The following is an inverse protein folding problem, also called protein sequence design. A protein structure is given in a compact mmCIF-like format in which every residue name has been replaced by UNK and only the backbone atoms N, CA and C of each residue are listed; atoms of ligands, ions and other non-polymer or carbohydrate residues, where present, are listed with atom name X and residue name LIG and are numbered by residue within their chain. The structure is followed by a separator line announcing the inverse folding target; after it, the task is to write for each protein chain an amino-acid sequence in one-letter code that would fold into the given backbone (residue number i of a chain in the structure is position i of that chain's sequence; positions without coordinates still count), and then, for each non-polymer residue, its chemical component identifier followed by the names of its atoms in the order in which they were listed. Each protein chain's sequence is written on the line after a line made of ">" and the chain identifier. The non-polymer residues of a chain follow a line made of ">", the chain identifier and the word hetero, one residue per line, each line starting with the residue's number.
data_IF_158862937231
#
_entry.id   IF_158862937231
#
_cell.length_a   1.000
_cell.length_b   1.000
_cell.length_c   1.000
_cell.angle_alpha   90.00
_cell.angle_beta   90.00
_cell.angle_gamma   90.00
#
_symmetry.space_group_name_H-M   'P 1'
#
loop_
_entity.id
_entity.type
_entity.pdbx_description
1 polymer ?
#
# COMPACT_ATOMS: atom_id res chain seq x y z
N UNK A 1 -44.42 -11.30 -52.81
CA UNK A 1 -44.03 -11.08 -54.18
C UNK A 1 -42.46 -11.10 -54.03
N UNK A 2 -41.74 -11.04 -55.01
CA UNK A 2 -40.90 -11.37 -56.10
C UNK A 2 -39.75 -10.93 -55.22
N UNK A 3 -38.63 -11.97 -55.08
CA UNK A 3 -37.49 -12.30 -55.49
C UNK A 3 -36.48 -11.80 -56.55
N UNK A 4 -35.07 -11.78 -56.39
CA UNK A 4 -34.43 -11.46 -57.30
C UNK A 4 -32.62 -11.79 -56.74
N UNK A 5 -32.53 -12.74 -57.52
CA UNK A 5 -30.79 -13.59 -57.29
C UNK A 5 -30.32 -12.67 -58.61
N UNK A 6 -29.32 -12.86 -58.23
CA UNK A 6 -28.26 -12.44 -59.83
C UNK A 6 -26.63 -13.33 -59.43
N UNK A 7 -26.41 -14.17 -59.98
CA UNK A 7 -25.04 -14.99 -59.66
C UNK A 7 -23.90 -14.27 -60.89
N UNK A 8 -22.98 -14.88 -60.30
CA UNK A 8 -21.75 -15.19 -61.52
C UNK A 8 -20.64 -14.34 -62.15
N UNK A 9 -19.79 -14.35 -62.23
CA UNK A 9 -18.57 -14.93 -62.51
C UNK A 9 -16.97 -14.96 -62.24
N UNK A 10 -16.66 -16.39 -62.48
CA UNK A 10 -15.69 -17.46 -62.37
C UNK A 10 -14.48 -16.98 -63.17
N UNK A 11 -12.85 -16.34 -62.64
CA UNK A 11 -12.21 -16.52 -64.07
C UNK A 11 -11.12 -17.84 -63.66
N UNK A 12 -10.57 -18.38 -63.52
CA UNK A 12 -9.66 -19.62 -63.53
C UNK A 12 -8.59 -19.00 -64.45
N UNK A 13 -7.55 -19.06 -64.42
CA UNK A 13 -6.02 -19.16 -65.19
C UNK A 13 -4.98 -20.39 -64.48
N UNK A 14 -4.71 -21.36 -65.08
CA UNK A 14 -3.58 -22.30 -64.67
C UNK A 14 -2.57 -21.71 -65.21
N UNK A 15 -1.56 -22.10 -64.07
CA UNK A 15 0.11 -22.18 -64.61
C UNK A 15 1.05 -23.48 -64.10
N UNK A 16 1.27 -24.32 -64.70
CA UNK A 16 1.97 -25.81 -64.30
C UNK A 16 3.37 -25.56 -64.20
N UNK A 17 3.62 -25.81 -63.11
CA UNK A 17 5.90 -25.91 -62.85
C UNK A 17 5.80 -27.13 -61.52
N UNK A 18 6.99 -28.20 -62.42
CA UNK A 18 6.76 -29.06 -61.17
C UNK A 18 8.15 -29.07 -60.66
N UNK A 19 7.77 -29.85 -58.83
CA UNK A 19 8.95 -31.08 -59.20
C UNK A 19 9.99 -30.80 -58.32
N UNK A 20 10.44 -30.79 -57.10
CA UNK A 20 11.00 -32.17 -56.30
C UNK A 20 11.15 -32.46 -54.78
N UNK A 21 11.00 -33.62 -54.11
CA UNK A 21 10.71 -33.53 -53.11
C UNK A 21 11.96 -33.49 -52.03
N UNK A 22 11.99 -33.38 -50.74
CA UNK A 22 12.57 -33.89 -49.52
C UNK A 22 11.94 -33.75 -48.00
N UNK A 23 11.45 -34.82 -47.65
CA UNK A 23 10.45 -34.56 -46.40
C UNK A 23 11.72 -34.09 -45.15
N UNK A 24 11.64 -33.53 -44.70
CA UNK A 24 11.79 -32.95 -43.16
C UNK A 24 10.80 -32.96 -42.33
N UNK A 25 10.64 -33.44 -41.22
CA UNK A 25 9.49 -33.13 -39.96
C UNK A 25 9.89 -32.09 -39.32
N UNK A 26 9.82 -30.96 -38.70
CA UNK A 26 9.99 -30.08 -37.82
C UNK A 26 8.99 -29.79 -37.02
N UNK A 27 8.92 -30.24 -35.83
CA UNK A 27 7.90 -29.33 -35.05
C UNK A 27 8.05 -27.98 -34.67
N UNK A 28 6.99 -27.17 -34.64
CA UNK A 28 6.79 -25.84 -34.61
C UNK A 28 6.81 -25.81 -32.85
N UNK A 29 7.51 -25.84 -32.22
CA UNK A 29 7.48 -25.36 -30.72
C UNK A 29 7.56 -23.85 -30.87
N UNK A 30 5.90 -22.93 -30.39
CA UNK A 30 6.11 -21.58 -30.38
C UNK A 30 6.44 -20.89 -29.18
N UNK A 31 8.22 -20.76 -28.94
CA UNK A 31 8.21 -19.90 -27.76
C UNK A 31 7.54 -18.77 -27.61
N UNK A 32 7.11 -18.75 -27.15
CA UNK A 32 6.43 -17.12 -26.66
C UNK A 32 7.55 -16.29 -26.47
N UNK A 33 8.21 -15.67 -26.57
CA UNK A 33 9.07 -14.74 -26.31
C UNK A 33 8.48 -13.69 -25.43
N UNK A 34 8.69 -13.95 -24.18
CA UNK A 34 8.38 -12.92 -23.17
C UNK A 34 9.94 -11.80 -23.22
N UNK A 35 9.07 -10.17 -23.95
CA UNK A 35 10.24 -9.61 -24.04
C UNK A 35 9.93 -9.10 -23.12
N UNK A 36 11.31 -9.00 -22.58
CA UNK A 36 12.18 -8.36 -21.54
C UNK A 36 12.15 -6.94 -22.05
N UNK A 37 11.06 -6.06 -21.15
CA UNK A 37 10.94 -4.81 -21.31
C UNK A 37 12.12 -4.39 -20.77
N UNK A 38 13.24 -4.44 -20.87
CA UNK A 38 14.04 -3.10 -19.63
C UNK A 38 13.46 -1.74 -19.29
N UNK A 39 12.79 -1.76 -17.91
CA UNK A 39 12.12 -0.73 -17.70
C UNK A 39 13.26 0.34 -17.27
N UNK A 40 13.01 1.14 -18.06
CA UNK A 40 13.29 2.46 -18.67
C UNK A 40 13.15 3.61 -17.29
N UNK A 41 14.12 3.92 -16.59
CA UNK A 41 13.67 4.49 -15.20
C UNK A 41 12.59 6.19 -15.42
N UNK A 42 11.88 5.86 -14.63
CA UNK A 42 10.37 6.57 -14.89
C UNK A 42 11.16 7.75 -14.03
N UNK A 43 10.27 9.15 -14.13
CA UNK A 43 10.58 9.98 -13.37
C UNK A 43 10.22 9.86 -11.60
N UNK A 44 11.02 10.82 -10.79
CA UNK A 44 11.04 10.46 -9.65
C UNK A 44 9.53 10.69 -8.97
N UNK A 45 9.64 9.30 -8.13
CA UNK A 45 8.19 9.72 -7.26
C UNK A 45 9.09 9.72 -5.73
N UNK A 46 8.06 10.51 -4.80
CA UNK A 46 8.43 11.04 -3.73
C UNK A 46 7.27 10.15 -2.82
N UNK A 47 7.81 9.29 -1.70
CA UNK A 47 6.75 8.99 -0.49
C UNK A 47 7.21 9.45 1.05
N UNK A 48 6.33 10.01 1.62
CA UNK A 48 7.06 10.62 2.75
C UNK A 48 5.92 9.94 3.86
N UNK A 49 6.32 9.42 4.79
CA UNK A 49 5.91 9.02 6.08
C UNK A 49 6.25 10.17 6.86
N UNK A 50 4.98 11.26 7.11
CA UNK A 50 4.74 12.40 7.67
C UNK A 50 5.07 11.71 9.40
N UNK A 51 6.09 12.97 10.09
CA UNK A 51 5.99 13.01 11.39
C UNK A 51 4.89 13.66 12.07
N UNK A 52 4.13 12.76 12.01
CA UNK A 52 2.63 13.66 12.61
C UNK A 52 2.64 13.10 14.06
N UNK A 53 3.07 12.73 14.92
CA UNK A 53 3.21 12.25 16.21
C UNK A 53 2.66 10.90 16.21
N UNK A 54 1.82 10.91 17.40
CA UNK A 54 1.25 9.77 17.01
C UNK A 54 -0.08 9.26 16.20
N UNK A 55 0.04 8.22 14.75
CA UNK A 55 -0.69 7.67 14.47
C UNK A 55 -0.35 8.14 12.77
N UNK A 56 -1.00 7.93 11.46
CA UNK A 56 -0.19 8.05 10.22
C UNK A 56 -1.11 9.02 8.97
N UNK A 57 0.36 9.77 8.58
CA UNK A 57 0.42 10.06 7.15
C UNK A 57 1.00 10.23 6.39
N UNK A 58 0.91 9.49 5.00
CA UNK A 58 1.81 9.31 4.29
C UNK A 58 1.70 10.09 2.88
N UNK A 59 2.50 10.85 2.79
CA UNK A 59 1.97 11.51 1.19
C UNK A 59 3.34 11.22 0.19
N UNK A 60 2.36 10.79 -0.65
CA UNK A 60 2.73 10.18 -2.07
C UNK A 60 3.03 11.47 -3.36
N UNK A 61 3.81 11.65 -3.94
CA UNK A 61 3.62 13.10 -4.99
C UNK A 61 4.70 12.07 -6.42
N UNK A 62 3.69 12.00 -7.17
CA UNK A 62 3.63 11.50 -8.50
C UNK A 62 3.83 12.50 -9.39
N UNK A 63 4.49 12.66 -10.85
CA UNK A 63 4.59 13.58 -11.55
C UNK A 63 3.44 14.28 -11.81
N UNK A 64 2.26 13.23 -11.65
CA UNK A 64 0.65 13.84 -12.13
C UNK A 64 0.08 14.33 -10.85
N UNK A 65 0.09 13.41 -10.05
CA UNK A 65 -1.01 13.19 -8.24
C UNK A 65 0.06 13.26 -7.24
N UNK A 66 -1.03 14.24 -6.68
CA UNK A 66 -0.60 14.07 -4.95
C UNK A 66 -2.08 13.34 -4.51
N UNK A 67 -1.27 12.27 -3.84
CA UNK A 67 -2.09 11.23 -2.83
C UNK A 67 -1.27 11.03 -1.33
N UNK A 68 -2.62 11.39 -0.21
CA UNK A 68 -2.75 10.98 0.77
C UNK A 68 -3.26 9.91 1.17
N UNK A 69 -2.80 9.22 2.32
CA UNK A 69 -2.67 8.08 2.75
C UNK A 69 -2.90 8.38 4.19
N UNK A 70 -4.08 8.23 4.71
CA UNK A 70 -4.53 8.98 6.33
C UNK A 70 -4.30 9.84 7.06
N UNK A 71 -4.85 10.67 7.73
CA UNK A 71 -4.30 11.89 8.04
C UNK A 71 -4.40 12.24 9.67
N UNK A 72 -3.44 11.41 9.89
CA UNK A 72 -3.09 11.81 11.75
C UNK A 72 -4.22 11.77 13.00
N UNK A 73 -4.05 12.18 13.93
CA UNK A 73 -4.40 12.36 14.87
C UNK A 73 -5.17 13.68 15.21
N UNK A 74 -6.53 13.78 15.89
CA UNK A 74 -7.39 14.93 15.84
C UNK A 74 -6.51 15.77 16.77
N UNK A 75 -5.26 15.50 17.78
CA UNK A 75 -4.42 16.43 18.63
C UNK A 75 -3.13 16.97 17.94
N UNK A 76 -2.85 16.01 16.66
CA UNK A 76 -2.05 16.24 15.84
C UNK A 76 -2.25 17.31 14.73
N UNK A 77 -3.21 17.93 14.72
CA UNK A 77 -3.76 18.43 13.48
C UNK A 77 -2.72 19.39 13.00
N UNK A 78 -2.20 20.64 13.84
CA UNK A 78 -1.33 21.25 13.64
C UNK A 78 0.09 21.24 13.12
N UNK A 79 0.32 20.25 13.80
CA UNK A 79 1.19 19.15 13.13
C UNK A 79 1.34 18.68 11.76
N UNK A 80 0.33 18.24 11.49
CA UNK A 80 0.00 17.47 10.22
C UNK A 80 -0.01 18.17 8.87
N UNK A 81 -0.69 20.05 9.55
CA UNK A 81 -0.98 20.91 8.50
C UNK A 81 0.52 21.33 8.00
N UNK A 82 1.49 21.75 9.76
CA UNK A 82 2.53 21.82 8.88
C UNK A 82 3.39 21.31 7.97
N UNK A 83 3.43 19.68 8.47
CA UNK A 83 4.14 18.78 7.50
C UNK A 83 3.88 19.17 6.00
N UNK A 84 2.13 19.23 5.43
CA UNK A 84 1.67 19.15 4.43
C UNK A 84 2.19 20.60 3.88
N UNK A 85 2.38 21.48 4.57
CA UNK A 85 2.92 23.13 3.92
C UNK A 85 4.06 23.08 3.60
N UNK A 86 4.94 22.63 4.58
CA UNK A 86 6.41 22.10 4.50
C UNK A 86 6.62 21.47 3.23
N UNK A 87 5.61 20.54 2.81
CA UNK A 87 5.85 19.68 1.68
C UNK A 87 5.02 20.45 0.71
N UNK A 88 5.01 21.63 0.39
CA UNK A 88 4.18 22.81 -0.58
C UNK A 88 2.92 21.86 -1.09
N UNK A 89 2.04 21.20 -0.24
CA UNK A 89 0.74 20.46 -0.67
C UNK A 89 -0.20 21.92 -0.75
N UNK A 90 -1.01 21.75 -2.06
CA UNK A 90 -1.79 22.85 -2.11
C UNK A 90 -3.37 22.06 -2.80
N UNK A 91 -3.46 20.80 -3.40
CA UNK A 91 -4.14 19.82 -3.66
C UNK A 91 -3.86 18.59 -3.59
N UNK A 92 -4.82 17.89 -3.05
CA UNK A 92 -4.64 16.29 -2.86
C UNK A 92 -5.96 15.54 -4.03
N UNK A 93 -4.99 14.91 -5.04
CA UNK A 93 -6.07 14.39 -5.50
C UNK A 93 -6.77 13.67 -5.03
N UNK A 94 -6.12 12.48 -4.36
CA UNK A 94 -6.91 11.15 -3.73
C UNK A 94 -6.55 11.08 -2.27
N UNK A 95 -7.24 10.85 -1.32
CA UNK A 95 -7.06 10.33 0.28
C UNK A 95 -7.37 9.30 0.35
N UNK A 96 -6.63 8.14 0.86
CA UNK A 96 -6.75 6.98 1.37
C UNK A 96 -7.38 7.16 2.79
N UNK A 97 -8.47 6.70 3.65
CA UNK A 97 -8.30 6.49 4.87
C UNK A 97 -8.31 5.08 5.06
N UNK A 98 -7.20 4.40 5.69
CA UNK A 98 -7.24 2.92 5.88
C UNK A 98 -8.51 2.54 7.03
N UNK A 99 -8.36 2.75 8.04
CA UNK A 99 -9.50 2.62 8.62
C UNK A 99 -9.63 4.03 9.99
N UNK A 100 -11.50 3.84 10.00
CA UNK A 100 -12.16 5.37 10.96
C UNK A 100 -11.58 5.35 12.37
N UNK A 101 -10.16 4.98 12.87
CA UNK A 101 -9.64 5.62 14.20
C UNK A 101 -9.42 6.42 14.16
N UNK A 102 -9.25 7.66 15.09
CA UNK A 102 -9.12 9.21 15.38
C UNK A 102 -7.22 9.04 14.45
N UNK A 103 -6.56 8.73 14.81
CA UNK A 103 -5.10 8.93 14.45
C UNK A 103 -5.05 8.14 13.29
N UNK A 104 -5.91 8.33 12.73
CA UNK A 104 -5.98 7.82 11.24
C UNK A 104 -6.69 9.01 10.41
N UNK A 105 -7.76 9.36 10.78
CA UNK A 105 -8.78 10.14 10.38
C UNK A 105 -9.01 11.57 10.98
N UNK A 106 -8.07 11.92 11.57
CA UNK A 106 -8.27 12.90 12.40
C UNK A 106 -8.03 14.46 12.40
N UNK A 107 -6.93 14.72 10.92
CA UNK A 107 -6.89 15.96 10.45
C UNK A 107 -8.08 15.78 8.97
N UNK A 108 -8.70 15.10 8.55
CA UNK A 108 -9.96 15.12 7.55
C UNK A 108 -10.27 16.36 7.85
N UNK A 109 -10.91 17.38 8.91
CA UNK A 109 -11.58 18.68 8.84
C UNK A 109 -10.37 19.60 8.46
N UNK A 110 -9.08 19.78 8.86
CA UNK A 110 -7.49 20.54 8.22
C UNK A 110 -8.14 20.29 6.80
N UNK A 111 -8.11 18.85 6.42
CA UNK A 111 -7.73 18.41 5.13
C UNK A 111 -8.40 19.63 4.28
N UNK A 112 -10.26 18.88 4.51
CA UNK A 112 -10.82 19.38 3.60
C UNK A 112 -11.39 21.13 4.01
N UNK A 113 -10.62 21.95 4.70
CA UNK A 113 -11.08 23.46 5.03
C UNK A 113 -9.84 23.86 4.09
N UNK A 114 -8.12 23.59 4.42
CA UNK A 114 -7.48 24.42 4.14
C UNK A 114 -7.01 23.67 2.63
N UNK A 115 -7.47 22.43 2.19
CA UNK A 115 -7.06 21.90 0.95
C UNK A 115 -7.90 21.78 -0.28
N UNK A 116 -6.89 21.44 -1.39
CA UNK A 116 -8.34 21.12 -2.94
C UNK A 116 -8.12 19.64 -2.41
N UNK A 117 -9.55 18.88 -2.37
CA UNK A 117 -9.56 17.46 -2.30
C UNK A 117 -10.26 16.48 -3.62
N UNK A 118 -9.73 15.88 -4.32
CA UNK A 118 -10.35 15.17 -5.10
C UNK A 118 -11.52 14.37 -4.96
N UNK A 119 -10.75 13.36 -4.43
CA UNK A 119 -11.75 11.89 -4.33
C UNK A 119 -11.24 11.71 -2.46
N UNK A 120 -12.18 11.14 -2.11
CA UNK A 120 -11.51 10.09 -0.52
C UNK A 120 -12.51 8.63 -0.95
N UNK A 121 -11.11 8.14 -0.55
CA UNK A 121 -11.28 6.27 -0.67
C UNK A 121 -11.20 5.63 0.78
N UNK A 122 -12.11 4.78 1.12
CA UNK A 122 -11.63 4.59 2.50
C UNK A 122 -12.24 2.31 2.27
N UNK A 123 -12.04 2.34 3.41
CA UNK A 123 -12.60 0.89 4.08
C UNK A 123 -13.73 0.21 3.75
N UNK A 124 -15.07 1.35 3.41
CA UNK A 124 -16.22 1.17 3.32
C UNK A 124 -17.13 0.83 4.64
N UNK A 125 -16.19 0.66 5.85
CA UNK A 125 -17.06 0.29 7.09
C UNK A 125 -17.65 1.52 7.55
N UNK A 126 -18.71 1.76 8.44
CA UNK A 126 -19.47 3.35 8.86
C UNK A 126 -18.91 3.12 10.31
N UNK A 127 -18.78 4.16 10.89
CA UNK A 127 -17.90 4.49 12.12
C UNK A 127 -19.04 5.47 12.64
N UNK A 128 -19.51 5.49 14.38
CA UNK A 128 -20.06 6.69 14.83
C UNK A 128 -19.36 7.47 15.36
N UNK A 129 -17.99 7.70 15.39
CA UNK A 129 -17.32 8.46 16.03
C UNK A 129 -17.32 10.05 15.44
N UNK A 130 -17.28 10.75 16.40
CA UNK A 130 -17.80 12.15 15.73
C UNK A 130 -16.56 12.91 14.75
N UNK A 131 -15.64 12.12 14.70
CA UNK A 131 -14.42 12.53 13.88
C UNK A 131 -15.19 11.89 12.18
N UNK A 132 -15.54 10.98 12.64
CA UNK A 132 -15.71 10.37 11.13
C UNK A 132 -17.43 11.02 10.44
N UNK A 133 -18.32 10.99 11.66
CA UNK A 133 -19.64 11.68 10.99
C UNK A 133 -19.31 13.14 11.24
N UNK A 134 -18.62 13.79 10.96
CA UNK A 134 -18.00 15.39 11.17
C UNK A 134 -17.46 15.84 9.51
N UNK A 135 -16.50 14.66 9.26
CA UNK A 135 -16.17 14.77 7.76
C UNK A 135 -16.97 14.25 6.98
N UNK A 136 -17.61 13.09 7.39
CA UNK A 136 -18.58 12.60 6.18
C UNK A 136 -19.78 13.65 5.69
N UNK A 137 -20.35 14.41 6.67
CA UNK A 137 -21.36 15.13 6.38
C UNK A 137 -20.40 16.62 5.87
N UNK A 138 -19.03 17.25 5.82
CA UNK A 138 -18.28 18.20 4.89
C UNK A 138 -18.28 17.59 3.45
N UNK A 139 -18.06 16.25 3.42
CA UNK A 139 -17.73 15.46 2.02
C UNK A 139 -19.09 15.67 1.23
N UNK A 140 -20.43 15.45 1.59
CA UNK A 140 -21.55 15.58 1.01
C UNK A 140 -21.53 16.92 0.72
N UNK A 141 -21.45 18.10 1.72
CA UNK A 141 -21.44 19.55 1.54
C UNK A 141 -21.00 19.77 0.41
N UNK A 142 -19.51 19.87 -0.11
CA UNK A 142 -18.57 19.98 -1.01
C UNK A 142 -18.88 19.06 -2.21
N UNK A 143 -19.60 18.11 -2.15
CA UNK A 143 -19.65 17.11 -3.63
C UNK A 143 -18.41 16.51 -4.03
N UNK A 144 -17.43 16.11 -2.48
CA UNK A 144 -16.61 15.21 -2.83
C UNK A 144 -17.10 13.81 -2.95
N UNK A 145 -16.58 12.85 -4.36
CA UNK A 145 -16.74 11.60 -4.52
C UNK A 145 -16.13 10.50 -3.07
N UNK A 146 -16.53 10.28 -2.17
CA UNK A 146 -15.98 9.16 -1.27
C UNK A 146 -16.41 7.03 -2.46
N UNK A 147 -15.56 6.60 -1.89
CA UNK A 147 -15.74 5.44 -2.57
C UNK A 147 -14.90 4.32 -1.90
N UNK A 148 -15.71 3.48 -1.47
CA UNK A 148 -15.13 2.30 -0.72
C UNK A 148 -14.02 1.40 -2.02
N UNK A 149 -13.21 0.61 -1.02
CA UNK A 149 -11.85 0.20 -1.39
C UNK A 149 -12.26 -1.62 -1.36
N UNK A 150 -11.63 -1.97 -1.78
CA UNK A 150 -11.71 -3.90 -1.88
C UNK A 150 -10.89 -4.65 -2.00
N UNK A 151 -10.53 -5.72 -1.81
CA UNK A 151 -9.49 -6.14 -2.90
C UNK A 151 -9.63 -6.68 -4.48
N UNK A 152 -8.87 -6.63 -4.87
CA UNK A 152 -8.58 -6.40 -6.68
C UNK A 152 -8.29 -5.11 -7.24
N UNK A 153 -9.35 -4.10 -6.28
CA UNK A 153 -9.45 -3.06 -6.61
C UNK A 153 -8.05 -2.50 -7.15
N UNK A 154 -8.13 -1.27 -7.58
CA UNK A 154 -6.63 -0.60 -8.38
C UNK A 154 -6.83 0.09 -9.07
N UNK A 155 -6.09 1.46 -7.90
CA UNK A 155 -5.90 3.26 -8.25
C UNK A 155 -4.47 3.46 -8.83
N UNK A 156 -5.11 4.32 -10.12
CA UNK A 156 -3.93 4.63 -10.64
C UNK A 156 -3.56 6.17 -10.38
N UNK A 157 -2.05 5.99 -9.95
CA UNK A 157 -1.93 7.91 -9.07
C UNK A 157 -1.34 8.47 -10.12
N UNK A 158 -1.12 8.15 -11.57
CA UNK A 158 -0.50 8.82 -12.67
C UNK A 158 1.11 8.48 -12.32
N UNK A 159 1.54 8.91 -13.94
CA UNK A 159 3.46 8.51 -13.99
C UNK A 159 3.55 6.89 -13.90
N UNK A 160 2.12 6.61 -14.13
CA UNK A 160 3.23 4.61 -14.45
C UNK A 160 2.84 4.31 -12.78
N UNK A 161 2.71 5.03 -11.67
CA UNK A 161 2.45 4.65 -10.72
C UNK A 161 1.10 3.86 -9.86
N UNK A 162 0.76 2.64 -9.67
CA UNK A 162 -0.42 2.04 -9.69
C UNK A 162 -0.47 1.54 -7.54
N UNK A 163 -1.57 1.38 -7.20
CA UNK A 163 -2.34 0.98 -5.78
C UNK A 163 -2.93 -0.24 -5.80
N UNK A 164 -2.81 -1.30 -6.14
CA UNK A 164 -3.24 -2.78 -6.04
C UNK A 164 -4.12 -2.55 -4.62
N UNK A 165 -4.94 -3.21 -4.49
CA UNK A 165 -5.82 -3.06 -2.68
C UNK A 165 -5.92 -4.54 -2.79
N UNK A 166 -5.51 -4.97 -1.35
CA UNK A 166 -5.60 -6.72 -1.24
C UNK A 166 -6.45 -6.93 -0.20
N UNK A 167 -7.07 -5.41 0.42
CA UNK A 167 -8.20 -5.79 2.06
C UNK A 167 -8.68 -4.84 2.09
N UNK A 168 -9.81 -4.28 2.46
CA UNK A 168 -10.75 -5.58 2.62
C UNK A 168 -11.32 -6.39 1.88
N UNK A 169 -11.98 -7.25 1.74
CA UNK A 169 -12.91 -7.80 0.92
C UNK A 169 -14.10 -7.58 1.02
N UNK A 170 -15.00 -7.55 -0.45
CA UNK A 170 -16.35 -7.26 -0.51
C UNK A 170 -17.30 -7.94 0.60
N UNK A 171 -16.65 -8.75 0.83
CA UNK A 171 -17.94 -9.65 1.89
C UNK A 171 -17.87 -9.53 3.00
N UNK A 172 -16.67 -8.68 3.25
CA UNK A 172 -16.48 -7.90 4.74
C UNK A 172 -16.97 -6.42 5.02
N UNK A 173 -17.18 -6.02 3.71
CA UNK A 173 -17.83 -4.49 3.72
C UNK A 173 -19.44 -4.89 3.80
N UNK A 174 -19.85 -6.27 2.96
CA UNK A 174 -21.00 -6.38 3.25
C UNK A 174 -21.87 -6.61 4.62
N UNK A 175 -20.70 -7.16 5.15
CA UNK A 175 -21.09 -7.70 6.38
C UNK A 175 -20.68 -6.29 7.55
N UNK A 176 -19.95 -5.52 7.62
CA UNK A 176 -19.89 -4.42 8.75
C UNK A 176 -20.72 -3.25 7.90
N UNK A 177 -21.49 -3.63 6.74
CA UNK A 177 -22.79 -2.46 6.78
C UNK A 177 -24.32 -3.29 7.70
N UNK A 178 -24.06 -4.37 7.97
CA UNK A 178 -25.34 -5.16 8.93
C UNK A 178 -25.57 -4.70 9.70
N UNK A 179 -26.85 -4.18 10.17
CA UNK A 179 -27.39 -3.98 11.66
C UNK A 179 -26.53 -5.12 12.97
N UNK A 180 -26.27 -4.41 13.88
CA UNK A 180 -25.40 -5.15 14.88
C UNK A 180 -24.02 -5.76 14.68
N UNK A 181 -23.65 -5.44 13.21
CA UNK A 181 -21.89 -6.10 13.17
C UNK A 181 -21.11 -5.02 14.57
N UNK A 182 -20.31 -6.07 14.67
CA UNK A 182 -18.94 -5.97 16.02
C UNK A 182 -17.61 -5.35 14.82
N UNK A 183 -18.02 -4.02 14.86
CA UNK A 183 -16.50 -3.68 14.25
C UNK A 183 -15.18 -4.00 14.88
N UNK A 184 -14.42 -4.22 14.18
CA UNK A 184 -13.36 -4.25 14.47
C UNK A 184 -12.09 -3.43 13.37
N UNK A 185 -12.16 -2.05 14.03
CA UNK A 185 -11.57 -1.38 12.80
C UNK A 185 -10.49 -1.25 12.56
N UNK A 186 -9.07 -1.83 13.10
CA UNK A 186 -7.80 -2.15 12.71
C UNK A 186 -7.80 -3.43 12.10
N UNK A 187 -8.40 -4.40 11.87
CA UNK A 187 -8.78 -5.64 10.72
C UNK A 187 -9.99 -5.55 9.95
N UNK A 188 -10.32 -3.85 10.04
CA UNK A 188 -10.75 -3.78 8.49
C UNK A 188 -10.25 -2.66 7.75
N UNK A 189 -8.61 -2.19 8.44
CA UNK A 189 -7.88 -1.34 7.32
C UNK A 189 -7.47 -1.88 6.13
N UNK A 190 -7.57 -0.85 5.06
CA UNK A 190 -7.42 -0.79 3.53
C UNK A 190 -5.99 -1.59 3.97
N UNK A 191 -5.12 -2.35 3.07
CA UNK A 191 -4.26 -3.37 2.93
C UNK A 191 -3.95 -3.03 1.33
N UNK A 192 -3.25 -2.29 1.04
CA UNK A 192 -2.67 -2.02 -0.62
C UNK A 192 -0.91 -2.14 -0.72
N UNK A 193 -0.81 -2.22 -1.61
CA UNK A 193 0.81 -2.03 -2.61
C UNK A 193 0.70 -0.89 -3.60
N UNK A 194 1.73 0.08 -3.55
CA UNK A 194 2.04 0.96 -4.34
C UNK A 194 3.17 0.10 -4.88
N UNK A 195 3.32 0.13 -6.60
CA UNK A 195 3.94 -0.60 -7.26
C UNK A 195 4.23 0.95 -8.39
N UNK A 196 5.75 0.70 -8.85
CA UNK A 196 6.12 1.77 -9.88
C UNK A 196 7.28 0.88 -10.50
N UNK A 197 7.18 0.46 -11.83
CA UNK A 197 8.68 -0.66 -11.99
C UNK A 197 8.96 -2.07 -11.34
N UNK A 198 9.74 -1.81 -11.05
CA UNK A 198 10.12 -2.83 -9.58
C UNK A 198 10.33 -2.53 -8.16
N UNK A 199 10.00 -0.97 -8.11
CA UNK A 199 9.90 -0.65 -6.46
C UNK A 199 8.38 -0.60 -6.11
N UNK A 200 8.21 -1.17 -5.25
CA UNK A 200 7.07 -1.49 -4.56
C UNK A 200 6.84 -1.44 -2.94
N UNK A 201 5.88 -0.79 -2.43
CA UNK A 201 5.79 -0.04 -1.04
C UNK A 201 4.65 -0.97 -0.55
N UNK A 202 4.24 -1.62 0.54
CA UNK A 202 3.09 -2.39 0.76
C UNK A 202 2.92 -1.23 2.57
N UNK A 203 1.57 -1.20 2.25
CA UNK A 203 0.83 -0.16 3.35
C UNK A 203 -0.15 -0.98 3.86
N UNK A 204 -0.48 -1.01 5.08
CA UNK A 204 -0.80 -1.70 6.28
C UNK A 204 -1.74 -0.75 7.10
N UNK A 205 -2.07 0.14 7.00
CA UNK A 205 -2.62 0.57 8.26
C UNK A 205 -2.47 -0.07 9.93
N UNK A 206 -3.36 0.01 10.33
CA UNK A 206 -3.36 -1.10 11.50
C UNK A 206 -3.96 -2.62 11.77
N UNK A 207 -3.66 -3.51 10.23
CA UNK A 207 -4.26 -4.71 9.99
C UNK A 207 -2.97 -5.32 10.99
N UNK A 208 -4.26 -6.59 11.76
CA UNK A 208 -2.99 -7.41 12.81
C UNK A 208 -2.94 -8.71 12.34
N UNK A 209 -2.19 -9.44 12.80
CA UNK A 209 -2.37 -11.05 12.29
C UNK A 209 -3.40 -11.67 12.01
N UNK A 210 -5.10 -11.58 12.32
CA UNK A 210 -5.39 -12.20 11.25
C UNK A 210 -5.76 -11.71 10.19
N UNK A 211 -5.44 -10.23 9.82
CA UNK A 211 -5.42 -10.13 8.41
C UNK A 211 -4.51 -10.07 7.80
N UNK A 212 -3.42 -10.38 8.04
CA UNK A 212 -2.22 -11.21 8.10
C UNK A 212 -2.15 -12.35 7.85
N UNK A 213 -2.89 -13.22 8.64
CA UNK A 213 -3.66 -14.73 7.83
C UNK A 213 -3.91 -15.05 6.78
N UNK A 214 -5.09 -13.54 6.40
CA UNK A 214 -5.77 -13.88 5.34
C UNK A 214 -5.15 -13.47 3.87
N UNK A 215 -4.30 -12.33 4.20
CA UNK A 215 -3.35 -12.19 3.60
C UNK A 215 -2.30 -13.24 3.22
N UNK A 216 -1.79 -13.89 3.79
CA UNK A 216 -0.88 -14.96 3.44
C UNK A 216 -1.82 -15.96 2.73
N UNK A 217 -3.19 -16.81 3.17
CA UNK A 217 -3.48 -17.15 2.52
C UNK A 217 -4.04 -17.02 1.24
N UNK A 218 -4.25 -15.52 0.66
CA UNK A 218 -5.10 -15.29 -0.82
C UNK A 218 -4.07 -14.48 -1.37
N UNK A 219 -2.93 -14.39 -1.05
CA UNK A 219 -1.95 -13.41 -1.60
C UNK A 219 -0.48 -13.50 -1.40
N UNK A 220 -0.16 -14.36 -0.61
CA UNK A 220 1.30 -14.14 -0.33
C UNK A 220 2.21 -14.44 -1.55
N UNK A 221 2.36 -14.74 -2.73
CA UNK A 221 3.54 -14.35 -4.30
C UNK A 221 3.23 -13.14 -4.03
N UNK A 222 2.46 -12.22 -3.86
CA UNK A 222 2.36 -10.91 -4.21
C UNK A 222 2.99 -10.15 -2.98
N UNK A 223 3.03 -10.52 -1.91
CA UNK A 223 3.19 -9.58 -0.70
C UNK A 223 4.42 -9.12 -0.91
N UNK A 224 5.23 -9.59 -1.10
CA UNK A 224 6.94 -9.05 -1.69
C UNK A 224 6.91 -7.56 -1.77
N UNK A 225 7.47 -6.74 -0.73
CA UNK A 225 7.82 -5.63 -1.23
C UNK A 225 8.91 -4.95 -0.93
N UNK A 226 9.94 -4.09 -1.46
CA UNK A 226 10.80 -3.14 -1.02
C UNK A 226 10.65 -2.67 -0.17
N UNK A 227 9.62 -1.95 0.41
CA UNK A 227 9.40 -1.46 1.56
C UNK A 227 8.19 -1.52 2.19
N UNK A 228 8.29 -1.95 3.40
CA UNK A 228 7.06 -2.37 4.42
C UNK A 228 6.63 -1.11 5.40
N UNK A 229 5.49 -0.44 5.15
CA UNK A 229 4.93 0.64 6.06
C UNK A 229 4.57 -0.43 7.26
N UNK A 230 5.12 -0.31 8.90
CA UNK A 230 4.60 -1.53 9.69
C UNK A 230 3.38 -1.18 9.63
N UNK A 231 2.66 -2.37 10.43
CA UNK A 231 0.85 -2.67 10.85
C UNK A 231 1.09 -2.02 12.00
N UNK A 232 0.21 -1.18 12.57
CA UNK A 232 -0.23 -1.25 13.76
C UNK A 232 0.67 -0.02 14.67
N UNK A 233 1.34 0.78 13.80
CA UNK A 233 2.50 1.62 14.69
C UNK A 233 3.58 0.69 14.74
N UNK A 234 3.70 -0.56 14.84
CA UNK A 234 5.06 -1.68 15.39
C UNK A 234 4.26 -2.19 16.65
N UNK A 235 2.87 -2.45 16.69
CA UNK A 235 2.07 -3.39 17.63
C UNK A 235 2.63 -4.80 17.62
N UNK A 236 3.03 -5.33 18.67
CA UNK A 236 3.13 -6.82 18.73
C UNK A 236 1.97 -7.43 18.04
N UNK A 237 0.61 -6.80 17.66
CA UNK A 237 -0.47 -7.32 17.09
C UNK A 237 -0.32 -7.82 15.83
N UNK A 238 0.78 -6.79 15.14
CA UNK A 238 0.98 -7.26 14.28
C UNK A 238 2.41 -7.75 13.57
N UNK A 239 3.13 -7.99 12.50
CA UNK A 239 3.97 -8.38 11.86
C UNK A 239 4.87 -9.69 12.33
N UNK A 240 3.44 -10.76 11.99
CA UNK A 240 3.85 -12.17 12.41
C UNK A 240 5.18 -12.58 11.79
N UNK A 241 5.76 -13.37 12.01
CA UNK A 241 7.19 -14.28 11.34
C UNK A 241 6.50 -14.68 10.10
N UNK A 242 5.57 -15.24 10.01
CA UNK A 242 5.13 -15.75 8.59
C UNK A 242 4.76 -14.51 7.50
N UNK A 243 4.20 -13.68 7.96
CA UNK A 243 3.73 -12.46 7.14
C UNK A 243 5.36 -11.72 6.80
N UNK A 244 6.29 -11.20 7.63
CA UNK A 244 7.44 -10.96 7.57
C UNK A 244 8.05 -11.36 6.25
N UNK A 245 8.30 -12.69 6.57
CA UNK A 245 8.75 -13.70 5.82
C UNK A 245 8.68 -13.73 4.34
N UNK A 246 7.28 -13.67 3.83
CA UNK A 246 6.33 -13.23 2.63
C UNK A 246 6.56 -11.77 2.36
N UNK A 247 6.83 -11.10 2.75
CA UNK A 247 6.67 -9.73 2.59
C UNK A 247 8.27 -8.96 2.24
N UNK A 248 9.24 -9.59 3.18
CA UNK A 248 10.35 -9.88 3.09
C UNK A 248 11.08 -8.60 2.88
N UNK A 249 10.80 -7.31 3.54
CA UNK A 249 11.58 -6.20 2.31
C UNK A 249 12.93 -5.66 2.88
N UNK A 250 13.18 -4.39 2.47
CA UNK A 250 14.54 -3.60 2.50
C UNK A 250 14.50 -3.27 3.60
N UNK A 251 13.38 -2.18 3.49
CA UNK A 251 13.18 -1.52 4.71
C UNK A 251 11.67 -1.39 5.35
N UNK A 252 11.49 -0.77 6.54
CA UNK A 252 10.64 -0.93 7.56
C UNK A 252 10.41 0.54 7.79
N UNK A 253 9.21 1.10 7.79
CA UNK A 253 9.05 2.59 8.46
C UNK A 253 7.41 2.61 9.07
N UNK A 254 8.08 2.94 10.59
CA UNK A 254 6.94 3.27 11.00
C UNK A 254 6.38 4.24 11.76
N UNK A 255 5.51 4.77 11.75
CA UNK A 255 4.86 6.16 12.43
C UNK A 255 4.65 5.92 13.61
N UNK A 256 5.17 6.72 14.40
CA UNK A 256 4.46 6.68 15.97
C UNK A 256 5.04 7.52 16.57
N UNK A 257 4.65 8.18 17.67
CA UNK A 257 4.85 9.18 18.37
C UNK A 257 5.83 9.25 19.45
N UNK A 258 6.49 10.18 19.90
CA UNK A 258 7.69 10.11 21.08
C UNK A 258 7.29 10.07 22.59
N UNK A 259 7.96 9.13 23.42
CA UNK A 259 6.39 8.82 24.02
C UNK A 259 4.82 8.32 24.40
N UNK A 260 4.92 7.87 23.33
CA UNK A 260 3.54 7.57 23.13
C UNK A 260 2.50 6.27 24.30
N UNK A 261 1.78 6.20 24.60
CA UNK A 261 1.19 5.68 25.68
C UNK A 261 1.04 3.86 25.49
N UNK A 262 0.53 3.76 23.98
CA UNK A 262 0.92 2.44 23.44
C UNK A 262 2.28 1.35 23.55
N UNK A 263 3.46 2.48 24.41
CA UNK A 263 4.62 1.82 23.95
C UNK A 263 4.99 1.54 22.29
N UNK A 264 4.48 1.77 21.29
CA UNK A 264 5.05 1.33 20.42
C UNK A 264 6.01 2.47 19.77
N UNK A 265 6.99 1.50 19.02
CA UNK A 265 7.15 0.83 18.08
C UNK A 265 7.10 -0.72 19.30
N UNK A 266 6.56 -1.88 19.77
CA UNK A 266 6.92 -2.49 20.73
C UNK A 266 8.48 -3.62 20.21
N UNK A 267 9.24 -3.56 21.65
CA UNK A 267 10.30 -3.77 21.14
C UNK A 267 10.39 -5.80 20.62
N UNK A 268 9.79 -6.69 20.79
CA UNK A 268 9.79 -7.66 20.21
C UNK A 268 9.25 -7.74 18.68
N UNK A 269 8.59 -6.59 17.85
CA UNK A 269 8.41 -6.13 17.08
C UNK A 269 9.33 -5.70 16.07
N UNK A 270 10.36 -4.77 16.71
CA UNK A 270 11.48 -3.98 16.46
C UNK A 270 12.62 -5.18 16.90
N UNK A 271 13.01 -6.03 17.48
CA UNK A 271 13.51 -7.09 17.78
C UNK A 271 13.52 -8.13 16.32
N UNK A 272 12.77 -8.46 15.87
CA UNK A 272 11.88 -9.25 14.52
C UNK A 272 12.46 -8.70 13.76
N UNK A 273 12.15 -7.19 13.03
CA UNK A 273 12.81 -6.29 11.62
C UNK A 273 14.51 -6.11 12.01
N UNK A 274 15.36 -6.23 13.33
CA UNK A 274 16.44 -5.90 13.27
C UNK A 274 17.29 -7.12 12.57
N UNK A 275 16.32 -8.26 13.06
CA UNK A 275 16.93 -9.57 12.94
C UNK A 275 17.41 -11.00 14.34
N UNK A 276 17.28 -10.14 15.44
CA UNK A 276 17.51 -9.86 16.50
C UNK A 276 16.69 -11.74 17.31
N UNK A 277 17.48 -12.23 18.03
CA UNK A 277 16.36 -13.11 18.56
C UNK A 277 16.11 -12.74 20.04
N UNK A 278 16.82 -11.59 20.56
CA UNK A 278 16.97 -11.61 21.84
C UNK A 278 16.59 -9.96 22.11
N UNK A 279 15.71 -9.47 22.83
CA UNK A 279 15.52 -8.21 23.15
C UNK A 279 14.90 -7.59 24.61
N UNK A 280 15.34 -6.78 25.18
CA UNK A 280 14.51 -6.41 26.19
C UNK A 280 13.79 -5.47 26.33
N UNK A 281 12.58 -6.25 26.91
CA UNK A 281 11.33 -5.07 26.63
C UNK A 281 11.22 -3.79 27.39
N UNK A 282 11.02 -2.78 26.74
CA UNK A 282 10.91 -1.63 27.32
C UNK A 282 10.17 -1.15 28.54
N UNK A 283 8.98 -2.06 28.37
CA UNK A 283 7.94 -2.09 29.59
C UNK A 283 8.44 -2.24 30.95
N UNK A 284 9.57 -3.53 31.40
CA UNK A 284 9.78 -4.20 32.58
C UNK A 284 10.66 -4.27 32.65
N UNK A 285 11.84 -4.15 31.07
CA UNK A 285 13.73 -4.08 31.83
C UNK A 285 14.29 -5.50 31.02
N UNK A 286 13.02 -6.72 31.16
CA UNK A 286 13.09 -8.01 31.27
C UNK A 286 13.83 -8.49 29.60
N UNK A 287 14.98 -9.19 30.11
CA UNK A 287 15.35 -9.95 28.35
C UNK A 287 14.02 -11.02 28.08
N UNK A 288 14.22 -10.75 26.90
CA UNK A 288 12.95 -11.70 26.46
C UNK A 288 13.50 -12.38 25.06
N UNK A 289 12.75 -13.19 24.58
CA UNK A 289 13.22 -14.28 23.12
C UNK A 289 12.20 -13.62 22.23
N UNK A 290 12.40 -13.63 20.55
CA UNK A 290 11.60 -14.12 19.62
C UNK A 290 12.13 -14.55 18.50
N UNK A 291 11.40 -15.00 17.96
CA UNK A 291 11.75 -16.11 16.75
C UNK A 291 12.33 -14.98 15.44
N UNK A 292 12.85 -15.86 15.04
CA UNK A 292 13.84 -14.70 14.11
C UNK A 292 12.92 -15.40 13.06
N UNK A 293 13.04 -14.40 11.94
CA UNK A 293 12.03 -14.39 10.52
C UNK A 293 13.61 -14.89 9.22
N UNK A 294 13.50 -16.61 9.35
CA UNK A 294 14.23 -16.66 8.00
C UNK A 294 13.41 -17.23 6.74
N UNK A 295 14.16 -17.07 5.65
CA UNK A 295 13.62 -17.51 4.40
C UNK A 295 13.94 -18.89 3.93
N UNK A 296 13.58 -19.99 3.01
CA UNK A 296 13.55 -21.26 3.06
C UNK A 296 15.38 -21.58 2.80
N UNK A 297 16.16 -21.14 2.71
CA UNK A 297 17.65 -21.21 2.69
C UNK A 297 18.48 -20.91 3.90
N UNK A 298 17.60 -20.83 4.90
CA UNK A 298 18.12 -20.39 6.38
C UNK A 298 18.54 -19.29 6.76
N UNK A 299 18.42 -18.23 5.98
CA UNK A 299 19.01 -16.71 5.99
C UNK A 299 17.92 -16.13 6.74
N UNK A 300 18.47 -15.17 7.71
CA UNK A 300 18.08 -14.36 8.87
C UNK A 300 17.53 -13.31 8.29
N UNK A 301 16.25 -12.76 8.34
CA UNK A 301 16.01 -11.33 7.56
C UNK A 301 16.00 -10.42 8.63
N UNK A 302 16.67 -9.13 7.76
CA UNK A 302 17.39 -8.04 8.98
C UNK A 302 17.44 -6.91 7.53
N UNK A 303 16.10 -5.63 7.60
CA UNK A 303 15.96 -4.60 7.82
C UNK A 303 16.32 -3.81 8.52
N UNK A 304 16.27 -2.89 7.44
CA UNK A 304 16.39 -0.92 7.61
C UNK A 304 15.74 -0.89 8.21
N UNK A 305 15.54 -0.38 9.62
CA UNK A 305 14.15 0.45 10.32
C UNK A 305 14.23 1.66 10.87
N UNK A 306 13.62 2.53 10.24
CA UNK A 306 13.10 4.12 10.55
C UNK A 306 11.68 4.07 11.21
N UNK A 307 11.78 4.86 12.42
CA UNK A 307 10.80 5.54 13.15
C UNK A 307 10.64 6.98 13.26
N UNK A 308 9.34 7.36 12.69
CA UNK A 308 9.14 9.23 12.88
C UNK A 308 9.79 9.48 14.33
N UNK A 309 9.11 9.17 15.43
CA UNK A 309 9.41 9.41 17.01
C UNK A 309 11.59 10.01 17.14
N UNK A 310 11.98 9.26 16.04
CA UNK A 310 13.30 9.23 15.75
C UNK A 310 14.24 9.62 14.91
N UNK A 311 13.44 9.70 13.92
CA UNK A 311 13.91 10.19 12.40
C UNK A 311 13.57 11.47 11.64
N UNK A 312 12.29 11.69 12.24
CA UNK A 312 11.38 13.01 11.76
C UNK A 312 10.39 12.56 10.80
N UNK A 313 10.10 13.26 9.81
CA UNK A 313 9.58 12.84 8.46
C UNK A 313 10.92 12.11 7.49
N UNK A 314 10.74 10.91 6.91
CA UNK A 314 11.08 9.68 6.11
C UNK A 314 10.25 9.86 4.79
N UNK A 315 11.58 10.48 3.88
CA UNK A 315 11.40 10.95 2.72
C UNK A 315 11.88 9.42 2.15
N UNK A 316 11.47 8.63 0.86
CA UNK A 316 11.46 7.79 0.37
C UNK A 316 11.55 8.11 -1.08
N UNK A 317 12.44 8.34 -1.81
CA UNK A 317 12.51 8.70 -3.50
C UNK A 317 12.94 7.70 -4.51
N UNK A 318 12.05 7.53 -5.24
CA UNK A 318 12.27 6.04 -6.25
C UNK A 318 11.72 6.66 -7.69
N UNK A 319 12.83 6.10 -8.58
CA UNK A 319 12.38 6.22 -10.00
C UNK A 319 11.73 5.12 -10.66
N UNK A 320 11.28 4.04 -9.87
CA UNK A 320 10.43 2.55 -10.56
C UNK A 320 11.76 1.79 -10.47
N UNK A 321 12.88 1.71 -10.53
CA UNK A 321 14.04 0.84 -10.50
C UNK A 321 15.01 0.90 -9.54
N UNK A 322 15.64 1.91 -8.65
CA UNK A 322 15.93 2.69 -7.76
C UNK A 322 15.44 3.82 -6.95
N UNK A 323 16.14 3.11 -5.69
CA UNK A 323 15.58 3.60 -4.85
C UNK A 323 16.18 4.62 -3.53
N UNK A 324 15.99 5.71 -2.57
CA UNK A 324 16.56 6.01 -1.65
C UNK A 324 16.15 6.81 -0.60
N UNK A 325 16.26 6.32 0.73
CA UNK A 325 15.39 6.53 1.88
C UNK A 325 16.05 7.78 2.95
N UNK A 326 16.13 9.26 2.96
CA UNK A 326 16.26 9.96 3.74
C UNK A 326 15.62 10.23 4.88
N UNK A 327 15.60 10.40 6.02
CA UNK A 327 15.16 10.87 7.76
C UNK A 327 15.66 12.10 7.79
N UNK A 328 14.88 13.04 8.12
CA UNK A 328 15.29 14.42 8.48
C UNK A 328 16.19 14.48 9.65
N UNK A 329 16.00 13.18 10.44
CA UNK A 329 16.96 13.21 11.79
C UNK A 329 17.04 11.81 11.68
N UNK A 330 18.71 11.30 11.97
CA UNK A 330 19.36 10.06 12.76
C UNK A 330 19.24 9.62 10.98
N UNK A 331 19.58 8.13 11.65
CA UNK A 331 20.09 6.97 10.71
C UNK A 331 19.04 5.91 10.69
N UNK A 332 19.01 5.35 10.07
CA UNK A 332 18.15 3.80 10.22
C UNK A 332 18.47 3.06 11.46
N UNK A 333 17.91 1.88 12.01
CA UNK A 333 18.69 1.08 13.02
C UNK A 333 19.05 -0.08 11.98
#
# INVERSE_FOLDING_TARGET
>A
MVLGIVMLAIAVLTGCGSQTNSSSSASSSAASAKSAQTAQAGKDVTIKMLNVGQGDSILIQTPEQTVLIDTSDVDERDKFKRELDKAGVKKIDKVILTHPHADHIGGMDVLLKDYQVGAVYDNGQPSTSKVYLGYMKQLKAKGIKRQALKAGDVLDFGGGVSFKVFYPTQELIDKGNQKGYKHDPNNESVVGKLIYGDFSMLFTGDAEQPVEEQLLKKNAADLKSTILKSPHHGSSTGSSVPYLRAVWPDAVLISCGVNNDYGHPHTDVLARYLGQSTYTDRRDGSQKKTKLVKNDKGQVYKGKVYETDKNGTITVTTNGKDYSIKAEEGDAQ
#
